data_IF_087198621602
#
_entry.id   IF_087198621602
#
_cell.length_a   1.000
_cell.length_b   1.000
_cell.length_c   1.000
_cell.angle_alpha   90.00
_cell.angle_beta   90.00
_cell.angle_gamma   90.00
#
_symmetry.space_group_name_H-M   'P 1'
#
loop_
_entity.id
_entity.type
_entity.pdbx_description
1 polymer ?
#
# COMPACT_ATOMS: atom_id res chain seq x y z
N UNK A 1 -27.33 12.31 -18.66
CA UNK A 1 -27.21 11.34 -17.35
C UNK A 1 -26.11 12.05 -16.39
N UNK A 2 -26.69 11.60 -14.80
CA UNK A 2 -25.42 11.92 -14.13
C UNK A 2 -24.56 11.06 -14.37
N UNK A 3 -22.88 11.19 -14.31
CA UNK A 3 -21.76 10.03 -14.54
C UNK A 3 -21.83 9.47 -13.24
N UNK A 4 -21.26 8.43 -13.31
CA UNK A 4 -20.98 6.94 -12.22
C UNK A 4 -20.69 7.39 -11.31
N UNK A 5 -20.51 7.65 -9.88
CA UNK A 5 -20.11 8.17 -9.23
C UNK A 5 -20.08 7.32 -7.64
N UNK A 6 -19.29 7.33 -6.68
CA UNK A 6 -19.15 6.77 -5.11
C UNK A 6 -19.57 7.33 -4.14
N UNK A 7 -20.37 6.47 -3.18
CA UNK A 7 -20.73 7.17 -2.08
C UNK A 7 -20.49 6.41 -1.33
N UNK A 8 -20.92 6.84 0.02
CA UNK A 8 -20.44 6.11 1.36
C UNK A 8 -21.52 6.39 2.17
N UNK A 9 -22.22 4.88 2.39
CA UNK A 9 -22.95 5.03 3.20
C UNK A 9 -22.99 4.12 4.01
N UNK A 10 -22.75 5.45 5.78
CA UNK A 10 -22.39 4.25 6.90
C UNK A 10 -20.66 3.59 6.95
N UNK A 11 -20.69 2.55 7.08
CA UNK A 11 -19.54 1.58 6.42
C UNK A 11 -19.54 0.66 5.65
N UNK A 12 -20.11 1.33 4.74
CA UNK A 12 -20.54 1.01 2.93
C UNK A 12 -19.70 1.77 1.94
N UNK A 13 -19.36 1.34 1.28
CA UNK A 13 -19.53 2.31 -0.44
C UNK A 13 -20.22 1.23 -1.10
N UNK A 14 -21.11 2.16 -1.97
CA UNK A 14 -21.98 1.84 -3.22
C UNK A 14 -21.69 2.73 -4.29
N UNK A 15 -22.28 2.70 -5.37
CA UNK A 15 -22.16 2.89 -6.82
C UNK A 15 -23.47 3.53 -7.29
N UNK A 16 -23.40 4.71 -7.82
CA UNK A 16 -24.65 5.07 -8.94
C UNK A 16 -24.46 6.21 -10.03
N UNK A 17 -25.56 5.95 -11.34
CA UNK A 17 -25.54 7.14 -11.73
C UNK A 17 -25.83 6.17 -13.21
N UNK A 18 -25.04 6.57 -14.39
CA UNK A 18 -25.59 6.42 -15.19
C UNK A 18 -25.16 4.88 -15.94
N UNK A 19 -24.32 4.36 -15.43
CA UNK A 19 -24.13 2.86 -15.33
C UNK A 19 -25.65 1.87 -15.80
N UNK A 20 -25.98 0.75 -16.39
CA UNK A 20 -27.13 0.33 -16.36
C UNK A 20 -27.71 0.09 -14.61
N UNK A 21 -28.73 -0.27 -14.68
CA UNK A 21 -29.16 -0.21 -13.58
C UNK A 21 -28.93 -1.98 -12.91
N UNK A 22 -28.98 -2.93 -13.80
CA UNK A 22 -28.55 -4.14 -13.69
C UNK A 22 -26.98 -4.41 -13.21
N UNK A 23 -26.60 -3.75 -13.58
CA UNK A 23 -24.60 -3.42 -13.64
C UNK A 23 -24.24 -2.94 -12.29
N UNK A 24 -24.84 -1.64 -11.91
CA UNK A 24 -24.60 -1.20 -10.52
C UNK A 24 -25.12 -1.83 -9.03
N UNK A 25 -26.46 -2.55 -9.87
CA UNK A 25 -27.00 -3.57 -8.78
C UNK A 25 -25.71 -4.71 -8.34
N UNK A 26 -25.10 -5.11 -9.65
CA UNK A 26 -24.09 -6.29 -9.41
C UNK A 26 -23.18 -5.78 -8.87
N UNK A 27 -22.42 -4.18 -9.23
CA UNK A 27 -21.13 -3.77 -8.58
C UNK A 27 -21.06 -3.54 -7.24
N UNK A 28 -22.57 -3.39 -6.73
CA UNK A 28 -23.04 -2.90 -5.11
C UNK A 28 -22.99 -3.78 -4.38
N UNK A 29 -23.58 -5.01 -5.22
CA UNK A 29 -23.40 -6.41 -4.12
C UNK A 29 -21.98 -6.80 -4.11
N UNK A 30 -20.97 -6.69 -5.11
CA UNK A 30 -19.67 -7.47 -4.82
C UNK A 30 -19.47 -6.27 -4.00
N UNK A 31 -19.18 -5.37 -3.67
CA UNK A 31 -18.83 -3.97 -2.39
C UNK A 31 -19.22 -4.76 -1.38
N UNK A 32 -20.41 -4.99 -1.21
CA UNK A 32 -21.15 -5.52 -0.02
C UNK A 32 -20.54 -6.94 0.18
N UNK A 33 -20.44 -7.77 -0.20
CA UNK A 33 -19.29 -8.69 -0.31
C UNK A 33 -18.34 -8.78 -0.14
N UNK A 34 -17.60 -7.65 -0.67
CA UNK A 34 -16.11 -7.42 0.04
C UNK A 34 -15.96 -6.78 1.34
N UNK A 35 -16.74 -6.31 2.05
CA UNK A 35 -17.47 -6.34 3.07
C UNK A 35 -17.48 -6.99 4.22
N UNK A 36 -18.55 -7.75 3.72
CA UNK A 36 -18.90 -8.88 4.78
C UNK A 36 -17.78 -10.02 4.87
N UNK A 37 -16.70 -10.03 4.14
CA UNK A 37 -15.41 -10.75 3.90
C UNK A 37 -14.22 -10.07 4.60
N UNK A 38 -14.51 -9.00 5.41
CA UNK A 38 -13.83 -8.78 6.11
C UNK A 38 -12.09 -7.89 5.62
N UNK A 39 -12.45 -7.26 3.89
CA UNK A 39 -11.73 -6.96 2.87
C UNK A 39 -11.49 -5.25 3.72
N UNK A 40 -9.89 -4.48 4.11
CA UNK A 40 -9.75 -3.21 4.61
C UNK A 40 -10.71 -2.46 3.78
N UNK A 41 -11.34 -1.20 4.82
CA UNK A 41 -12.18 -0.43 4.57
C UNK A 41 -11.12 0.72 3.41
N UNK A 42 -10.21 0.70 3.28
CA UNK A 42 -9.05 1.37 2.04
C UNK A 42 -9.11 0.50 0.55
N UNK A 43 -9.58 -0.95 0.99
CA UNK A 43 -9.17 -1.74 -0.75
C UNK A 43 -10.59 -1.78 -1.30
N UNK A 44 -11.93 -1.72 0.07
CA UNK A 44 -13.46 -0.94 -0.62
C UNK A 44 -13.57 -0.01 -0.87
N UNK A 45 -12.60 1.17 -0.85
CA UNK A 45 -13.30 2.28 -1.02
C UNK A 45 -12.03 2.30 -2.55
N UNK A 46 -10.67 1.80 -2.34
CA UNK A 46 -10.15 1.60 -3.95
C UNK A 46 -11.09 1.31 -4.70
N UNK A 47 -11.47 0.10 -4.64
CA UNK A 47 -12.52 -1.19 -5.63
C UNK A 47 -13.69 0.25 -6.14
N UNK A 48 -14.21 0.60 -5.06
CA UNK A 48 -15.05 1.47 -5.65
C UNK A 48 -14.89 2.63 -6.61
N UNK A 49 -13.94 3.07 -6.58
CA UNK A 49 -13.17 4.20 -7.14
C UNK A 49 -13.11 3.78 -8.82
N UNK A 50 -12.42 2.51 -8.30
CA UNK A 50 -11.87 1.91 -9.85
C UNK A 50 -13.10 1.41 -10.47
N UNK A 51 -14.25 0.79 -9.57
CA UNK A 51 -15.61 0.39 -10.50
C UNK A 51 -16.42 1.83 -11.14
N UNK A 52 -16.01 2.63 -10.65
CA UNK A 52 -16.85 4.06 -10.96
C UNK A 52 -15.53 4.35 -12.62
N UNK A 53 -14.87 3.96 -12.30
CA UNK A 53 -14.20 4.26 -13.51
C UNK A 53 -14.56 3.03 -14.89
N UNK A 54 -14.62 2.26 -14.35
CA UNK A 54 -15.08 0.81 -15.47
C UNK A 54 -16.08 1.12 -15.89
N UNK A 55 -17.11 1.49 -15.07
CA UNK A 55 -18.66 1.81 -15.44
C UNK A 55 -18.99 2.77 -15.95
N UNK A 56 -18.08 4.70 -16.11
CA UNK A 56 -17.84 5.15 -16.77
C UNK A 56 -17.29 4.79 -18.66
N UNK A 57 -16.74 3.30 -18.74
CA UNK A 57 -16.09 3.45 -19.81
C UNK A 57 -17.28 2.37 -20.70
N UNK A 58 -18.17 1.56 -19.67
CA UNK A 58 -19.32 1.03 -20.21
C UNK A 58 -20.48 1.83 -20.08
N UNK A 59 -20.67 2.68 -19.80
CA UNK A 59 -21.50 3.63 -20.27
C UNK A 59 -21.21 4.70 -21.28
N UNK A 60 -19.91 4.97 -21.93
CA UNK A 60 -19.76 5.49 -22.74
C UNK A 60 -19.52 4.51 -24.04
N UNK A 61 -19.12 3.30 -24.13
CA UNK A 61 -19.55 2.46 -25.33
C UNK A 61 -20.47 1.34 -25.10
N UNK A 62 -21.37 1.55 -24.35
CA UNK A 62 -22.66 0.93 -24.42
C UNK A 62 -22.75 -0.13 -23.74
N UNK A 63 -21.22 -0.94 -23.06
CA UNK A 63 -21.35 -2.82 -22.74
C UNK A 63 -21.21 -3.02 -20.78
N UNK A 64 -22.28 -4.05 -21.08
CA UNK A 64 -22.71 -4.08 -19.60
C UNK A 64 -21.59 -5.78 -19.11
N UNK A 65 -22.00 -5.25 -17.97
CA UNK A 65 -20.99 -6.73 -17.42
C UNK A 65 -21.27 -8.12 -17.82
N UNK A 66 -22.42 -8.08 -18.18
CA UNK A 66 -23.06 -9.48 -18.58
C UNK A 66 -22.34 -9.84 -19.86
N UNK A 67 -22.30 -9.06 -20.84
CA UNK A 67 -21.78 -8.61 -22.50
C UNK A 67 -20.15 -8.94 -22.71
N UNK A 68 -19.87 -8.19 -21.46
CA UNK A 68 -18.20 -7.43 -21.88
C UNK A 68 -17.07 -8.81 -22.41
N UNK A 69 -16.68 -8.89 -23.28
CA UNK A 69 -15.91 -9.70 -24.12
C UNK A 69 -14.49 -9.75 -23.82
N UNK A 70 -13.56 -10.02 -24.02
CA UNK A 70 -12.05 -9.81 -24.04
C UNK A 70 -11.15 -8.77 -24.19
N UNK A 71 -12.16 -8.34 -25.42
CA UNK A 71 -11.40 -6.96 -26.46
C UNK A 71 -11.65 -5.85 -25.40
N UNK A 72 -12.46 -5.82 -24.98
CA UNK A 72 -13.61 -4.60 -24.30
C UNK A 72 -12.11 -4.21 -23.30
N UNK A 73 -11.31 -5.39 -22.97
CA UNK A 73 -10.62 -4.88 -21.42
C UNK A 73 -8.99 -4.41 -22.22
N UNK A 74 -8.59 -4.40 -23.36
CA UNK A 74 -7.97 -3.97 -24.03
C UNK A 74 -8.63 -2.20 -24.37
N UNK A 75 -9.75 -2.03 -24.99
CA UNK A 75 -10.07 -1.24 -25.11
C UNK A 75 -10.41 0.28 -23.78
N UNK A 76 -10.54 -1.01 -23.06
CA UNK A 76 -10.61 0.20 -21.72
C UNK A 76 -9.01 0.25 -21.22
N UNK A 77 -8.14 -0.04 -21.41
CA UNK A 77 -6.85 0.47 -21.26
C UNK A 77 -6.92 1.26 -21.75
N UNK A 78 -6.77 0.89 -23.11
CA UNK A 78 -6.86 2.58 -24.27
C UNK A 78 -7.80 3.42 -23.86
N UNK A 79 -8.50 3.42 -23.53
CA UNK A 79 -9.51 4.43 -23.16
C UNK A 79 -9.14 5.25 -21.76
N UNK A 80 -8.43 4.16 -20.54
CA UNK A 80 -7.50 4.54 -19.87
C UNK A 80 -6.21 5.93 -20.18
N UNK A 81 -5.84 5.13 -21.21
CA UNK A 81 -4.33 5.87 -21.62
C UNK A 81 -4.76 7.52 -22.34
N UNK A 82 -6.18 7.86 -22.52
CA UNK A 82 -6.42 8.65 -23.24
C UNK A 82 -6.41 9.91 -22.63
N UNK A 83 -6.19 11.26 -23.02
CA UNK A 83 -5.77 12.36 -21.63
C UNK A 83 -7.63 12.84 -21.53
N UNK A 84 -8.24 12.84 -20.07
CA UNK A 84 -9.27 13.54 -20.35
C UNK A 84 -9.50 14.60 -19.81
N UNK A 85 -10.32 15.58 -20.43
CA UNK A 85 -10.31 17.10 -20.04
C UNK A 85 -10.75 17.24 -18.90
N UNK A 86 -10.44 17.48 -17.87
CA UNK A 86 -10.98 18.16 -16.68
C UNK A 86 -12.00 19.15 -16.96
N UNK A 87 -13.27 18.41 -16.78
CA UNK A 87 -14.22 19.85 -16.54
C UNK A 87 -14.02 21.04 -15.93
N UNK A 88 -14.24 22.12 -16.79
CA UNK A 88 -13.60 23.74 -16.01
C UNK A 88 -12.32 23.77 -16.70
N UNK A 89 -11.29 23.10 -17.01
CA UNK A 89 -9.97 23.60 -16.83
C UNK A 89 -9.88 24.37 -18.35
N UNK A 90 -9.78 25.35 -18.40
CA UNK A 90 -8.98 26.45 -19.65
C UNK A 90 -7.66 25.65 -20.34
N UNK A 91 -6.68 25.12 -19.79
CA UNK A 91 -5.41 24.56 -19.39
C UNK A 91 -5.14 23.41 -18.58
N UNK A 92 -4.64 22.02 -19.98
CA UNK A 92 -4.48 21.12 -19.33
C UNK A 92 -2.92 21.09 -18.92
N UNK A 93 -2.81 20.76 -17.43
CA UNK A 93 -1.50 20.51 -17.15
C UNK A 93 -0.39 19.49 -17.83
N UNK A 94 0.38 19.61 -17.85
CA UNK A 94 1.55 18.85 -18.34
C UNK A 94 1.73 17.35 -17.83
N UNK A 95 1.11 17.07 -16.35
CA UNK A 95 0.75 15.86 -16.03
C UNK A 95 -0.57 15.26 -16.00
N UNK A 96 -1.52 16.01 -16.73
CA UNK A 96 -2.95 15.21 -17.11
C UNK A 96 -2.75 14.60 -18.86
N UNK A 97 -1.45 15.07 -19.77
CA UNK A 97 -0.94 14.33 -20.51
C UNK A 97 -0.81 12.85 -20.67
N UNK A 98 0.07 12.66 -18.99
CA UNK A 98 0.52 11.09 -19.05
C UNK A 98 -0.80 10.54 -18.01
N UNK A 99 -1.07 9.96 -19.07
CA UNK A 99 -2.34 8.16 -18.43
C UNK A 99 -1.31 7.80 -17.18
N UNK A 100 -2.95 7.26 -16.80
CA UNK A 100 -2.45 6.51 -15.14
C UNK A 100 -1.18 5.60 -14.89
N UNK A 101 -0.66 5.85 -14.24
CA UNK A 101 0.34 4.97 -13.91
C UNK A 101 -0.01 3.35 -14.14
N UNK A 102 1.22 2.59 -14.27
CA UNK A 102 0.91 0.97 -14.82
C UNK A 102 0.46 0.15 -13.67
N UNK A 103 0.97 0.92 -12.57
CA UNK A 103 0.42 0.43 -10.75
C UNK A 103 -0.82 0.42 -10.61
N UNK A 104 -1.55 1.57 -11.76
CA UNK A 104 -3.02 2.02 -11.17
C UNK A 104 -3.99 1.57 -11.97
N UNK A 105 -3.37 1.22 -13.57
CA UNK A 105 -3.92 0.41 -14.42
C UNK A 105 -4.25 -1.20 -14.00
N UNK A 106 -3.37 -1.60 -13.14
CA UNK A 106 -3.16 -3.11 -13.36
C UNK A 106 -4.25 -3.09 -11.85
N UNK A 107 -4.58 -2.10 -10.86
CA UNK A 107 -5.24 -2.04 -10.07
C UNK A 107 -6.83 -2.39 -10.17
N UNK A 108 -6.94 -1.22 -11.07
CA UNK A 108 -8.26 -1.33 -11.60
C UNK A 108 -8.75 -2.37 -12.07
N UNK A 109 -7.53 -3.00 -13.26
CA UNK A 109 -8.28 -4.67 -13.98
C UNK A 109 -8.34 -5.30 -12.79
N UNK A 110 -7.23 -5.41 -11.74
CA UNK A 110 -7.41 -6.09 -10.24
C UNK A 110 -9.04 -6.22 -9.71
N UNK A 111 -9.97 -4.97 -9.97
CA UNK A 111 -10.65 -4.66 -9.69
C UNK A 111 -12.19 -4.99 -9.91
N UNK A 112 -11.96 -4.84 -11.69
CA UNK A 112 -12.70 -5.44 -12.35
C UNK A 112 -13.00 -6.71 -13.29
N UNK A 113 -11.35 -7.42 -12.36
CA UNK A 113 -11.60 -9.09 -12.67
C UNK A 113 -12.40 -9.01 -11.57
N UNK A 114 -11.97 -9.18 -10.20
CA UNK A 114 -12.63 -9.14 -9.10
C UNK A 114 -14.47 -9.52 -9.23
N UNK A 115 -14.62 -7.98 -9.82
CA UNK A 115 -16.47 -7.84 -10.35
C UNK A 115 -16.94 -9.11 -10.99
N UNK A 116 -16.17 -9.29 -12.03
CA UNK A 116 -16.82 -9.83 -13.45
C UNK A 116 -16.69 -11.77 -12.28
N UNK A 117 -15.80 -12.27 -11.56
CA UNK A 117 -15.31 -13.06 -10.71
C UNK A 117 -17.00 -12.97 -10.51
N UNK A 118 -17.13 -12.38 -9.33
CA UNK A 118 -18.61 -12.27 -8.85
C UNK A 118 -19.38 -12.70 -9.34
N UNK A 119 -19.64 -12.03 -10.76
CA UNK A 119 -20.98 -12.46 -11.64
C UNK A 119 -20.94 -13.79 -11.92
N UNK A 120 -19.61 -14.28 -11.99
CA UNK A 120 -19.61 -15.69 -12.90
C UNK A 120 -20.36 -16.20 -11.14
N UNK A 121 -19.85 -16.39 -10.32
CA UNK A 121 -20.21 -16.94 -8.80
C UNK A 121 -21.64 -16.84 -8.79
N UNK A 122 -22.25 -15.58 -9.19
CA UNK A 122 -23.85 -15.59 -9.08
C UNK A 122 -24.37 -15.57 -10.14
N UNK A 123 -24.30 -16.46 -11.14
CA UNK A 123 -24.98 -16.02 -12.27
C UNK A 123 -25.15 -15.32 -13.53
N UNK A 124 -24.37 -14.57 -13.51
CA UNK A 124 -25.03 -13.11 -14.35
C UNK A 124 -24.19 -13.51 -15.44
N UNK A 125 -23.07 -14.38 -15.02
CA UNK A 125 -22.48 -14.53 -16.33
C UNK A 125 -21.98 -15.86 -16.34
N UNK A 126 -21.09 -16.34 -17.41
CA UNK A 126 -20.58 -18.18 -17.58
C UNK A 126 -19.17 -18.20 -17.57
N UNK A 127 -17.97 -16.88 -17.74
CA UNK A 127 -16.92 -16.95 -18.05
C UNK A 127 -16.37 -15.30 -17.37
N UNK A 128 -15.41 -15.03 -16.51
CA UNK A 128 -14.54 -14.41 -16.30
C UNK A 128 -13.73 -13.71 -17.85
N UNK A 129 -14.18 -12.87 -18.83
CA UNK A 129 -13.07 -12.51 -19.99
C UNK A 129 -12.08 -11.39 -19.90
N UNK A 130 -11.97 -11.15 -18.45
CA UNK A 130 -10.80 -10.45 -18.08
C UNK A 130 -9.48 -11.30 -18.64
N UNK A 131 -8.39 -11.07 -19.40
CA UNK A 131 -7.26 -11.87 -19.52
C UNK A 131 -6.35 -11.86 -18.59
N UNK A 132 -6.51 -13.23 -18.78
CA UNK A 132 -5.27 -14.16 -17.38
C UNK A 132 -3.83 -13.79 -18.19
N UNK A 133 -3.39 -12.93 -17.63
CA UNK A 133 -1.90 -12.41 -17.34
C UNK A 133 -0.52 -13.55 -16.93
N UNK A 134 0.13 -13.73 -17.91
CA UNK A 134 1.18 -14.77 -17.91
C UNK A 134 1.80 -14.27 -16.66
N UNK A 135 1.85 -15.23 -15.55
CA UNK A 135 2.93 -14.37 -14.63
C UNK A 135 4.59 -14.84 -15.07
N UNK A 136 5.87 -13.58 -15.28
CA UNK A 136 6.69 -13.77 -15.25
C UNK A 136 7.21 -14.92 -14.30
N UNK A 137 8.08 -15.87 -14.65
CA UNK A 137 8.45 -17.24 -13.47
C UNK A 137 9.34 -16.86 -12.39
N UNK A 138 9.09 -15.72 -11.34
CA UNK A 138 9.63 -15.50 -10.50
C UNK A 138 9.66 -17.10 -9.58
N UNK A 139 10.88 -16.93 -8.64
CA UNK A 139 10.69 -18.19 -8.20
C UNK A 139 9.67 -19.13 -7.40
N UNK A 140 9.17 -20.09 -8.03
CA UNK A 140 8.10 -20.95 -7.56
C UNK A 140 8.11 -21.49 -6.17
N UNK A 141 7.13 -20.96 -5.35
CA UNK A 141 7.20 -21.64 -4.43
C UNK A 141 7.06 -22.80 -4.10
N UNK A 142 8.17 -23.61 -3.53
CA UNK A 142 8.47 -25.05 -3.46
C UNK A 142 7.26 -25.84 -2.67
N UNK A 143 5.69 -25.91 -3.13
CA UNK A 143 4.86 -26.20 -2.10
C UNK A 143 3.99 -27.71 -3.19
N UNK A 144 4.88 -28.24 -3.80
CA UNK A 144 4.76 -29.27 -4.60
C UNK A 144 5.30 -30.79 -3.86
N UNK A 145 4.87 -32.05 -3.27
CA UNK A 145 5.71 -33.45 -3.12
C UNK A 145 6.14 -33.43 -4.35
N UNK A 146 6.74 -34.44 -4.23
CA UNK A 146 7.77 -35.11 -5.15
C UNK A 146 7.01 -35.57 -6.81
N UNK A 147 5.96 -35.87 -6.47
CA UNK A 147 4.67 -35.92 -7.59
C UNK A 147 3.91 -34.64 -7.89
N UNK A 148 3.92 -33.51 -7.99
CA UNK A 148 3.81 -32.53 -7.98
C UNK A 148 3.48 -31.60 -9.84
N UNK A 149 4.19 -32.22 -10.07
CA UNK A 149 4.59 -32.61 -11.76
C UNK A 149 3.79 -32.34 -12.65
N UNK A 150 3.28 -34.10 -12.32
CA UNK A 150 2.32 -34.64 -13.28
C UNK A 150 0.80 -33.93 -13.09
N UNK A 151 0.61 -33.60 -11.70
CA UNK A 151 -0.94 -32.87 -11.99
C UNK A 151 -1.18 -31.41 -12.65
N UNK A 152 -2.70 -31.86 -13.44
CA UNK A 152 -2.61 -30.68 -14.40
C UNK A 152 -3.09 -29.07 -13.21
N UNK A 153 -1.57 -27.97 -14.04
CA UNK A 153 -1.71 -26.53 -12.97
C UNK A 153 -2.67 -26.73 -13.01
N UNK A 154 -3.19 -25.83 -11.74
CA UNK A 154 -4.56 -24.73 -11.61
C UNK A 154 -4.53 -23.81 -12.47
N UNK A 155 -5.08 -23.13 -13.59
CA UNK A 155 -5.43 -21.92 -14.19
C UNK A 155 -4.72 -20.66 -12.97
N UNK A 156 -3.63 -20.05 -12.75
CA UNK A 156 -3.23 -18.82 -11.81
C UNK A 156 -4.11 -17.61 -12.62
N UNK A 157 -5.48 -17.66 -12.23
CA UNK A 157 -5.66 -16.16 -12.45
C UNK A 157 -4.94 -15.22 -11.57
N UNK A 158 -4.42 -14.07 -12.12
CA UNK A 158 -3.87 -12.96 -11.16
C UNK A 158 -2.74 -11.89 -11.72
N UNK A 159 -2.41 -12.42 -13.20
CA UNK A 159 -1.42 -11.79 -13.87
C UNK A 159 -1.12 -10.27 -14.16
N UNK A 160 -0.34 -9.31 -14.09
CA UNK A 160 -0.17 -7.82 -14.47
C UNK A 160 -0.41 -7.82 -16.06
N UNK A 161 -1.55 -7.30 -16.41
CA UNK A 161 -2.03 -6.58 -17.84
C UNK A 161 -0.71 -5.88 -18.39
N UNK A 162 -0.75 -4.75 -17.77
CA UNK A 162 0.42 -3.91 -17.94
C UNK A 162 1.48 -4.37 -17.11
N UNK A 163 2.81 -4.17 -18.38
CA UNK A 163 4.08 -4.19 -17.66
C UNK A 163 4.55 -2.92 -17.15
N UNK A 164 4.89 -3.37 -15.42
CA UNK A 164 5.47 -2.25 -14.48
C UNK A 164 6.90 -2.22 -14.66
N UNK A 165 7.85 -1.19 -14.84
CA UNK A 165 8.85 -1.71 -14.96
C UNK A 165 9.59 -1.66 -13.38
N UNK A 166 10.33 -2.63 -13.18
CA UNK A 166 11.19 -2.72 -11.64
C UNK A 166 12.50 -1.56 -11.49
N UNK A 167 11.47 -0.81 -10.74
CA UNK A 167 12.32 0.57 -9.80
C UNK A 167 12.55 -0.32 -8.97
N UNK A 168 14.44 0.07 -8.92
CA UNK A 168 14.78 -0.33 -7.36
C UNK A 168 14.37 0.85 -6.18
N UNK A 169 13.82 0.19 -5.30
CA UNK A 169 13.65 1.51 -3.69
C UNK A 169 15.39 1.91 -3.87
N UNK A 170 14.75 3.06 -3.61
CA UNK A 170 15.74 4.22 -3.36
C UNK A 170 15.85 4.32 -2.18
N UNK A 171 16.79 4.62 -1.00
CA UNK A 171 16.98 4.77 -0.19
C UNK A 171 16.58 6.63 -0.01
N UNK A 172 16.19 7.11 0.81
CA UNK A 172 16.36 9.02 0.94
C UNK A 172 17.81 8.69 1.11
N UNK A 173 18.54 10.21 0.75
CA UNK A 173 19.30 11.01 1.21
C UNK A 173 19.70 11.07 3.00
N UNK A 174 20.95 10.98 3.51
CA UNK A 174 21.06 11.32 4.93
C UNK A 174 20.64 12.31 5.15
N UNK A 175 20.87 14.25 4.46
CA UNK A 175 21.34 15.31 4.08
C UNK A 175 19.54 15.32 4.44
N UNK A 176 19.19 14.56 3.39
CA UNK A 176 17.38 15.30 3.15
C UNK A 176 16.65 14.15 4.20
N UNK A 177 17.03 13.65 4.88
CA UNK A 177 16.74 13.18 5.67
C UNK A 177 16.52 14.01 7.33
N UNK A 178 17.30 14.32 7.30
CA UNK A 178 18.12 15.24 8.60
C UNK A 178 17.52 16.58 8.56
N UNK A 179 17.58 17.19 7.32
CA UNK A 179 16.82 18.53 7.36
C UNK A 179 15.07 18.66 7.33
N UNK A 180 15.05 17.31 7.04
CA UNK A 180 13.76 16.97 7.20
C UNK A 180 13.36 16.69 9.35
N UNK A 181 13.73 15.92 9.71
CA UNK A 181 13.70 15.58 10.91
C UNK A 181 13.93 16.90 11.88
N UNK A 182 15.03 17.57 11.67
CA UNK A 182 15.17 19.12 11.98
C UNK A 182 13.99 20.29 11.85
N UNK A 183 13.58 20.18 10.63
CA UNK A 183 12.45 21.40 10.69
C UNK A 183 11.09 20.43 11.27
N UNK A 184 10.78 19.32 12.22
CA UNK A 184 9.35 18.94 12.44
C UNK A 184 9.39 19.98 14.21
N UNK A 185 8.75 20.33 14.21
CA UNK A 185 8.66 21.11 15.49
C UNK A 185 8.19 20.76 16.40
N UNK A 186 7.67 19.67 16.55
CA UNK A 186 7.06 18.68 17.68
C UNK A 186 7.46 17.62 17.74
N UNK A 187 7.86 17.30 19.25
CA UNK A 187 7.72 15.69 19.57
C UNK A 187 7.42 14.89 19.49
N UNK A 188 6.12 14.68 18.75
CA UNK A 188 4.82 14.04 18.63
C UNK A 188 5.35 13.95 16.84
N UNK A 189 5.52 14.72 15.89
CA UNK A 189 5.92 14.82 14.88
C UNK A 189 7.36 13.92 14.77
N UNK A 190 8.04 14.21 14.98
CA UNK A 190 9.50 14.00 15.21
C UNK A 190 9.17 12.18 15.55
N UNK A 191 8.94 12.01 16.35
CA UNK A 191 8.34 10.62 16.92
C UNK A 191 7.65 9.48 15.93
N UNK A 192 6.86 10.13 15.04
CA UNK A 192 6.03 9.78 13.79
C UNK A 192 7.15 9.36 13.14
N UNK A 193 8.01 10.31 12.75
CA UNK A 193 8.95 10.07 11.57
C UNK A 193 10.06 9.11 11.94
N UNK A 194 10.74 9.45 13.27
CA UNK A 194 11.52 7.97 13.69
C UNK A 194 10.84 7.10 14.29
N UNK A 195 9.86 6.40 14.28
CA UNK A 195 9.51 5.60 14.55
C UNK A 195 9.16 4.79 12.50
N UNK A 196 8.44 5.41 11.81
CA UNK A 196 8.73 5.12 10.73
C UNK A 196 10.07 4.78 9.40
N UNK A 197 11.19 5.76 10.14
CA UNK A 197 13.11 5.42 9.99
C UNK A 197 13.39 4.62 10.91
N UNK A 198 13.55 4.29 11.94
CA UNK A 198 13.95 3.42 12.89
C UNK A 198 13.24 2.15 12.97
N UNK A 199 12.01 2.20 13.13
CA UNK A 199 11.28 1.23 13.26
C UNK A 199 10.94 0.39 12.06
N UNK A 200 10.91 0.86 10.81
CA UNK A 200 10.13 0.53 9.35
C UNK A 200 8.44 0.17 9.98
N UNK A 201 8.32 1.27 11.02
CA UNK A 201 6.61 1.35 10.73
C UNK A 201 5.65 1.72 9.54
N UNK A 202 4.84 1.24 9.42
CA UNK A 202 3.36 1.63 8.25
C UNK A 202 3.05 2.64 8.92
N UNK A 203 2.30 3.70 7.69
CA UNK A 203 1.70 4.85 8.37
C UNK A 203 0.78 4.69 8.77
N UNK A 204 -0.23 3.66 8.63
CA UNK A 204 -0.66 2.60 9.23
C UNK A 204 -0.57 2.06 11.02
N UNK A 205 0.25 1.45 10.95
CA UNK A 205 0.80 0.98 11.93
C UNK A 205 0.92 2.31 13.55
N UNK A 206 2.00 3.25 12.83
CA UNK A 206 1.69 4.31 13.41
C UNK A 206 0.50 4.82 14.11
N UNK A 207 -0.09 5.49 12.98
CA UNK A 207 -1.51 5.56 13.34
C UNK A 207 -2.15 4.97 14.45
N UNK A 208 -2.26 3.42 14.07
CA UNK A 208 -2.95 3.06 15.54
C UNK A 208 -1.85 2.20 16.69
N UNK A 209 -0.71 2.95 16.55
CA UNK A 209 -0.34 2.54 17.25
C UNK A 209 -0.90 3.17 19.12
N UNK A 210 -1.16 1.90 20.18
CA UNK A 210 -1.53 2.47 20.81
C UNK A 210 -0.38 2.30 22.45
N UNK A 211 -0.31 3.30 23.62
CA UNK A 211 0.22 3.51 24.55
C UNK A 211 0.39 2.20 25.26
N UNK A 212 -0.81 1.79 24.99
CA UNK A 212 -0.41 0.03 26.09
C UNK A 212 0.64 -0.83 24.93
N UNK A 213 0.67 -0.84 23.77
CA UNK A 213 1.55 -1.77 23.40
C UNK A 213 3.29 -0.82 23.07
N UNK A 214 3.70 0.30 23.72
CA UNK A 214 4.90 1.05 23.94
C UNK A 214 5.41 0.04 24.98
N UNK A 215 6.44 -0.54 24.82
CA UNK A 215 7.20 -1.40 25.72
C UNK A 215 8.78 -0.28 26.01
N UNK A 216 8.98 0.77 26.92
CA UNK A 216 9.95 1.62 27.12
C UNK A 216 11.31 1.42 27.40
N UNK A 217 11.03 0.39 28.95
CA UNK A 217 11.85 -0.75 29.37
C UNK A 217 13.20 -1.38 28.04
N UNK A 218 12.19 -2.61 27.55
CA UNK A 218 12.78 -3.25 26.41
C UNK A 218 13.05 -2.19 25.32
N UNK A 219 12.87 -1.25 25.47
CA UNK A 219 12.84 -0.22 23.42
C UNK A 219 12.28 -1.45 22.41
N UNK A 220 10.90 -1.27 22.54
CA UNK A 220 10.34 -2.44 21.42
C UNK A 220 8.51 -2.30 21.25
N UNK A 221 8.43 -1.92 20.40
CA UNK A 221 6.34 -1.91 19.85
C UNK A 221 6.29 -3.08 19.39
N UNK A 222 4.96 -3.30 19.73
CA UNK A 222 4.03 -4.70 19.18
C UNK A 222 3.37 -3.82 18.55
N UNK A 223 2.99 -4.52 17.47
CA UNK A 223 2.46 -3.58 15.93
C UNK A 223 1.51 -4.55 15.67
N UNK A 224 0.70 -3.98 14.95
CA UNK A 224 -0.59 -5.05 14.45
C UNK A 224 -0.53 -4.19 12.66
N UNK A 225 0.12 -5.51 12.01
CA UNK A 225 0.31 -5.56 10.87
C UNK A 225 -1.35 -5.62 9.76
N UNK A 226 -1.17 -5.51 9.00
CA UNK A 226 -2.09 -6.28 7.84
C UNK A 226 -2.96 -7.60 8.17
N UNK A 227 -4.10 -7.77 7.97
CA UNK A 227 -4.89 -8.92 8.42
C UNK A 227 -4.25 -9.03 10.05
N UNK A 228 -4.23 -8.54 10.47
CA UNK A 228 -4.31 -8.58 12.17
C UNK A 228 -2.78 -9.33 13.00
N UNK A 229 -1.83 -9.78 11.84
CA UNK A 229 -0.62 -9.95 12.54
C UNK A 229 0.29 -9.13 13.19
N UNK A 230 0.64 -9.68 14.24
CA UNK A 230 1.48 -8.67 15.45
C UNK A 230 3.30 -9.12 15.29
N UNK A 231 3.58 -7.99 15.21
CA UNK A 231 5.20 -8.62 15.60
C UNK A 231 5.34 -7.23 16.85
N UNK A 232 6.88 -7.53 16.98
CA UNK A 232 7.67 -7.04 18.11
C UNK A 232 8.77 -6.63 17.12
N UNK A 233 8.99 -4.90 17.22
CA UNK A 233 9.97 -4.22 16.64
C UNK A 233 10.56 -3.51 17.66
N UNK A 234 11.63 -3.83 17.66
CA UNK A 234 13.00 -2.59 18.46
C UNK A 234 12.96 -2.09 17.80
N UNK A 235 13.29 -0.71 18.49
CA UNK A 235 13.38 0.28 18.22
C UNK A 235 14.32 1.13 18.90
N UNK A 236 14.82 2.12 17.82
CA UNK A 236 16.18 3.29 18.56
C UNK A 236 15.77 4.22 19.91
N UNK A 237 16.85 4.09 20.72
CA UNK A 237 16.32 4.95 21.82
C UNK A 237 16.24 6.58 21.41
N UNK A 238 16.21 7.28 20.07
CA UNK A 238 16.34 8.90 19.59
C UNK A 238 14.49 8.49 19.65
N UNK A 239 13.67 7.48 19.48
CA UNK A 239 12.62 7.16 19.19
C UNK A 239 11.59 7.44 20.82
N UNK A 240 12.02 6.86 21.21
CA UNK A 240 11.42 7.13 22.78
C UNK A 240 12.01 8.23 23.52
N UNK A 241 12.94 8.79 23.38
CA UNK A 241 12.95 10.70 24.10
C UNK A 241 12.08 11.15 23.09
N UNK A 242 11.70 11.09 22.10
CA UNK A 242 10.93 12.38 21.57
C UNK A 242 9.68 11.73 21.62
N UNK A 243 9.38 10.14 21.84
CA UNK A 243 7.94 9.56 22.56
C UNK A 243 7.45 10.51 24.15
N UNK A 244 8.76 10.26 25.00
CA UNK A 244 8.71 11.01 26.88
C UNK A 244 8.32 12.42 25.93
N UNK A 245 9.27 13.21 25.50
CA UNK A 245 8.85 14.28 25.34
C UNK A 245 7.59 14.63 24.37
N UNK A 246 6.57 14.07 23.83
CA UNK A 246 5.39 14.36 23.53
C UNK A 246 4.70 13.91 24.31
N UNK A 247 4.60 13.20 25.24
CA UNK A 247 3.49 12.40 25.83
C UNK A 247 3.71 13.16 27.40
N UNK A 248 4.68 13.84 27.55
CA UNK A 248 5.39 15.31 29.11
C UNK A 248 4.78 16.07 28.98
N UNK A 249 4.70 17.17 27.32
CA UNK A 249 4.63 18.00 27.17
C UNK A 249 3.75 18.47 26.21
N UNK A 250 2.95 17.47 25.07
CA UNK A 250 2.30 17.46 23.94
C UNK A 250 1.09 17.01 24.18
N UNK A 251 1.29 15.71 24.86
CA UNK A 251 0.11 14.97 25.01
C UNK A 251 -1.37 16.07 25.33
N UNK A 252 -2.43 16.49 25.32
CA UNK A 252 -3.34 17.30 25.95
C UNK A 252 -3.56 16.20 27.20
N UNK A 253 -3.46 16.69 28.05
CA UNK A 253 -4.21 16.24 29.94
C UNK A 253 -5.71 15.56 29.18
N UNK A 254 -5.94 14.51 29.97
CA UNK A 254 -7.14 13.72 30.15
C UNK A 254 -7.34 12.79 28.86
N UNK A 255 -6.81 13.06 27.91
CA UNK A 255 -7.12 12.48 26.53
C UNK A 255 -7.21 10.66 26.69
N UNK A 256 -8.87 10.50 26.56
CA UNK A 256 -9.16 9.43 26.47
C UNK A 256 -9.06 8.09 25.51
N UNK A 257 -8.24 8.92 24.50
CA UNK A 257 -7.56 8.42 23.26
C UNK A 257 -6.20 6.84 23.26
N UNK A 258 -6.76 6.01 23.04
CA UNK A 258 -6.14 4.97 23.60
C UNK A 258 -4.79 4.81 22.66
N UNK A 259 -4.66 5.63 21.16
CA UNK A 259 -3.67 5.39 20.63
C UNK A 259 -2.68 6.44 21.09
N UNK A 260 -1.30 5.89 20.75
CA UNK A 260 -0.56 6.90 20.94
C UNK A 260 -0.53 8.23 20.67
N UNK A 261 -0.41 8.38 19.42
CA UNK A 261 -0.33 9.89 18.72
C UNK A 261 -1.91 10.60 18.15
N UNK A 262 -1.76 11.45 18.85
CA UNK A 262 -3.56 12.26 18.79
C UNK A 262 -3.11 13.46 17.85
N UNK A 263 -4.30 14.31 17.87
CA UNK A 263 -4.30 15.70 17.06
C UNK A 263 -4.19 16.43 18.33
N UNK A 264 -2.88 17.33 18.12
CA UNK A 264 -2.28 18.33 18.87
C UNK A 264 -3.28 19.80 18.67
N UNK A 265 -3.96 20.35 17.76
CA UNK A 265 -4.66 21.57 17.67
C UNK A 265 -5.58 21.31 16.84
N UNK A 266 -6.71 22.12 16.89
CA UNK A 266 -7.91 22.65 16.39
C UNK A 266 -8.90 21.44 17.29
N UNK A 267 -10.28 21.31 16.53
CA UNK A 267 -11.26 20.91 16.62
C UNK A 267 -11.95 19.63 17.47
N UNK A 268 -10.43 18.96 16.91
CA UNK A 268 -10.58 17.64 16.72
C UNK A 268 -9.42 17.38 17.53
N UNK A 269 -8.92 18.14 18.85
CA UNK A 269 -7.97 18.22 19.99
C UNK A 269 -7.92 16.86 20.70
N UNK A 270 -7.18 15.85 20.80
CA UNK A 270 -6.90 14.34 21.61
C UNK A 270 -7.81 13.35 20.63
N UNK A 271 -7.94 13.58 19.78
CA UNK A 271 -8.92 12.47 19.06
C UNK A 271 -7.41 11.75 18.09
N UNK A 272 -7.42 10.47 17.69
CA UNK A 272 -6.16 10.17 16.94
C UNK A 272 -6.26 10.42 15.41
N UNK A 273 -4.98 10.07 15.48
CA UNK A 273 -4.02 11.17 14.24
C UNK A 273 -4.77 10.24 13.00
N UNK A 274 -5.60 11.16 12.50
CA UNK A 274 -6.41 10.92 10.86
C UNK A 274 -5.33 10.65 9.72
N UNK A 275 -5.48 9.85 8.76
CA UNK A 275 -4.37 9.75 7.63
C UNK A 275 -4.34 11.12 7.03
N UNK A 276 -5.18 11.73 6.78
CA UNK A 276 -5.21 13.09 6.17
C UNK A 276 -4.04 13.61 7.12
N UNK A 277 -4.75 14.04 8.50
CA UNK A 277 -3.42 14.52 9.56
C UNK A 277 -2.11 14.55 9.29
N UNK A 278 -1.88 13.14 9.62
CA UNK A 278 -0.12 12.59 9.23
C UNK A 278 -0.05 13.32 7.51
N UNK A 279 -0.68 12.69 6.48
CA UNK A 279 0.21 13.21 5.67
C UNK A 279 -0.13 14.76 5.21
N UNK A 280 -0.95 15.28 5.69
CA UNK A 280 -1.04 17.39 6.41
C UNK A 280 0.54 17.42 6.60
N UNK A 281 0.76 16.60 7.97
CA UNK A 281 2.10 16.74 8.76
C UNK A 281 3.67 17.26 7.67
N UNK A 282 3.68 15.45 6.92
CA UNK A 282 4.46 14.97 5.46
C UNK A 282 4.39 16.08 4.88
N UNK A 283 3.46 16.78 4.06
CA UNK A 283 3.19 17.65 3.11
C UNK A 283 3.61 19.44 3.38
N UNK A 284 3.20 19.30 4.62
CA UNK A 284 4.04 20.94 5.25
C UNK A 284 5.42 20.83 5.81
N UNK A 285 5.95 20.07 6.58
CA UNK A 285 7.51 19.87 6.50
C UNK A 285 8.53 19.69 5.40
N UNK A 286 7.68 18.99 4.10
CA UNK A 286 8.74 18.64 2.97
C UNK A 286 8.63 19.83 2.01
N UNK A 287 7.51 20.58 2.25
CA UNK A 287 7.49 22.05 1.70
C UNK A 287 8.35 23.16 2.35
N UNK A 288 8.65 23.07 3.76
CA UNK A 288 9.82 24.11 4.38
C UNK A 288 10.71 23.75 4.48
N UNK A 289 11.40 22.41 4.72
CA UNK A 289 12.95 21.83 4.49
C UNK A 289 13.54 21.49 3.31
N UNK A 290 12.61 21.75 1.81
CA UNK A 290 13.13 21.48 0.92
C UNK A 290 13.23 20.02 0.54
N UNK A 291 12.84 18.82 1.32
CA UNK A 291 12.87 17.80 1.53
C UNK A 291 12.05 16.85 0.72
N UNK A 292 11.76 17.31 -0.39
CA UNK A 292 10.80 16.84 -1.55
C UNK A 292 10.50 15.10 -1.59
N UNK A 293 11.26 14.74 -1.27
CA UNK A 293 11.31 13.10 -1.67
C UNK A 293 10.93 12.40 -0.43
N UNK A 294 11.01 12.65 0.56
CA UNK A 294 10.45 12.61 2.39
C UNK A 294 8.63 12.19 1.98
N UNK A 295 8.75 10.94 2.75
CA UNK A 295 7.25 10.53 2.69
C UNK A 295 7.78 9.09 3.78
N UNK A 296 6.31 9.10 4.45
CA UNK A 296 6.18 7.73 5.44
C UNK A 296 6.76 6.78 4.78
N UNK A 297 6.18 5.89 3.67
CA UNK A 297 6.56 4.97 2.73
C UNK A 297 8.01 5.18 2.20
N UNK A 298 8.75 5.93 2.27
CA UNK A 298 10.05 6.34 1.90
C UNK A 298 10.80 6.13 3.21
N UNK A 299 10.71 6.88 4.18
CA UNK A 299 11.11 6.73 5.66
C UNK A 299 11.25 4.87 5.84
N UNK A 300 10.24 4.18 5.63
CA UNK A 300 10.63 3.07 6.01
C UNK A 300 10.95 2.14 5.03
N UNK A 301 11.35 2.63 3.50
CA UNK A 301 12.52 2.39 2.61
C UNK A 301 13.47 1.99 3.08
N UNK A 302 13.84 3.54 3.44
CA UNK A 302 15.52 3.66 3.93
C UNK A 302 16.06 2.93 5.37
N UNK A 303 14.88 2.58 5.70
CA UNK A 303 15.04 1.47 7.05
C UNK A 303 15.54 -0.01 6.50
N UNK A 304 14.46 -0.36 5.94
CA UNK A 304 14.83 -1.55 5.00
C UNK A 304 16.22 -1.48 3.96
N UNK A 305 16.80 -0.41 3.35
CA UNK A 305 17.62 -0.41 2.66
C UNK A 305 18.92 -0.65 3.78
N UNK A 306 18.86 0.49 4.65
CA UNK A 306 19.77 0.57 5.56
C UNK A 306 20.47 -0.44 6.54
N UNK A 307 19.48 -1.27 7.07
CA UNK A 307 19.28 -2.75 7.90
C UNK A 307 20.20 -3.73 6.08
N UNK A 308 19.56 -4.02 5.51
CA UNK A 308 19.90 -5.07 4.08
C UNK A 308 21.51 -4.41 4.03
N UNK A 309 21.62 -3.44 3.72
CA UNK A 309 23.14 -2.84 3.50
C UNK A 309 24.25 -3.00 5.01
N UNK A 310 23.63 -3.07 6.13
CA UNK A 310 24.69 -3.65 7.14
C UNK A 310 24.26 -5.11 7.23
N UNK A 311 24.07 -6.16 6.43
CA UNK A 311 24.20 -7.16 6.09
C UNK A 311 23.03 -8.22 7.24
N UNK A 312 22.17 -7.09 7.70
CA UNK A 312 20.75 -7.94 8.68
C UNK A 312 20.35 -9.32 7.45
N UNK A 313 20.26 -11.03 8.40
CA UNK A 313 19.42 -11.56 7.51
C UNK A 313 17.96 -11.27 6.87
N UNK A 314 17.65 -12.08 6.04
CA UNK A 314 16.47 -11.24 5.05
C UNK A 314 15.47 -11.94 5.64
N UNK A 315 15.69 -12.76 6.41
CA UNK A 315 14.45 -13.53 7.56
C UNK A 315 13.41 -12.65 8.22
N UNK A 316 14.85 -11.76 9.43
CA UNK A 316 14.94 -11.28 9.94
C UNK A 316 14.21 -9.75 9.65
N UNK A 317 14.90 -9.41 8.56
CA UNK A 317 14.43 -8.33 8.17
C UNK A 317 13.06 -8.29 7.51
N UNK A 318 12.40 -9.64 6.67
CA UNK A 318 11.08 -9.53 6.53
C UNK A 318 10.27 -9.38 8.01
N UNK A 319 10.44 -10.35 9.44
CA UNK A 319 9.75 -10.18 10.03
C UNK A 319 9.90 -8.85 10.56
N UNK A 320 10.88 -8.44 11.34
CA UNK A 320 10.74 -6.57 11.56
C UNK A 320 9.93 -6.04 10.65
N UNK A 321 9.78 -5.88 9.13
CA UNK A 321 9.12 -5.01 8.06
C UNK A 321 7.96 -5.72 8.46
N UNK A 322 7.35 -6.93 8.85
CA UNK A 322 5.92 -7.71 8.75
C UNK A 322 5.76 -7.91 6.74
N UNK A 323 6.55 -8.25 5.70
CA UNK A 323 6.07 -8.70 5.04
C UNK A 323 5.49 -10.07 4.79
N UNK A 324 4.41 -10.14 4.07
CA UNK A 324 3.77 -11.04 4.22
C UNK A 324 4.41 -12.25 2.86
N UNK A 325 4.93 -11.37 1.99
CA UNK A 325 5.74 -12.27 1.42
C UNK A 325 7.34 -12.15 0.65
N UNK A 326 8.29 -12.99 1.03
CA UNK A 326 9.41 -12.84 0.89
C UNK A 326 9.88 -11.97 -0.36
N UNK A 327 9.52 -12.09 -1.45
CA UNK A 327 9.51 -10.93 -2.72
C UNK A 327 9.89 -9.40 -2.23
N UNK A 328 8.87 -9.44 -1.45
CA UNK A 328 9.07 -7.72 -1.03
C UNK A 328 10.46 -7.39 -0.57
N UNK A 329 10.99 -8.83 0.32
CA UNK A 329 12.19 -7.89 1.08
C UNK A 329 13.06 -8.33 0.34
N UNK A 330 13.39 -9.34 -0.77
CA UNK A 330 14.42 -9.32 -1.55
C UNK A 330 14.91 -8.34 -2.69
N UNK A 331 13.38 -7.35 -2.77
CA UNK A 331 13.63 -5.69 -3.47
C UNK A 331 14.74 -5.33 -2.70
N UNK A 332 14.99 -5.52 -1.27
CA UNK A 332 16.00 -4.32 -0.85
C UNK A 332 17.46 -5.13 -0.93
N UNK A 333 17.65 -6.13 -0.91
CA UNK A 333 18.97 -6.57 -1.78
C UNK A 333 19.37 -6.31 -2.98
N UNK A 334 20.49 -5.08 -2.45
CA UNK A 334 21.32 -5.28 -3.91
C UNK A 334 22.36 -5.91 -3.72
N UNK A 335 22.58 -7.04 -4.13
CA UNK A 335 24.17 -7.96 -4.37
C UNK A 335 25.26 -7.51 -5.78
N UNK A 336 25.90 -6.25 -4.72
CA UNK A 336 26.77 -6.32 -5.61
C UNK A 336 28.03 -7.19 -6.13
N UNK A 337 28.90 -8.02 -6.99
CA UNK A 337 29.72 -8.46 -7.01
C UNK A 337 30.66 -8.55 -5.82
N UNK A 338 30.88 -7.41 -5.31
CA UNK A 338 31.81 -7.16 -4.24
C UNK A 338 30.89 -7.54 -2.75
N UNK A 339 29.81 -7.48 -2.40
CA UNK A 339 28.96 -8.40 -1.80
C UNK A 339 28.73 -9.63 -1.70
N UNK A 340 28.39 -10.54 -3.03
CA UNK A 340 28.38 -11.80 -3.15
C UNK A 340 29.55 -12.55 -3.00
N UNK A 341 31.29 -11.67 -3.71
CA UNK A 341 32.46 -12.00 -3.09
C UNK A 341 32.49 -12.33 -1.52
N UNK A 342 32.38 -11.18 -0.98
CA UNK A 342 32.44 -11.26 0.70
C UNK A 342 31.61 -12.16 1.06
N UNK A 343 30.31 -12.90 0.76
CA UNK A 343 29.13 -13.67 1.24
C UNK A 343 29.99 -14.75 1.09
N UNK A 344 30.46 -14.79 0.12
CA UNK A 344 31.03 -16.25 -0.31
C UNK A 344 32.12 -16.64 0.47
N UNK A 345 33.43 -15.38 0.72
CA UNK A 345 34.12 -15.66 1.09
C UNK A 345 34.05 -15.96 2.77
N UNK A 346 33.30 -15.23 3.08
CA UNK A 346 32.43 -15.77 4.55
C UNK A 346 31.55 -16.80 4.51
N UNK A 347 31.52 -17.87 4.09
CA UNK A 347 30.81 -18.72 3.89
C UNK A 347 31.68 -20.03 3.37
N UNK A 348 32.53 -19.93 2.97
CA UNK A 348 34.20 -20.55 2.80
C UNK A 348 34.87 -21.01 4.05
N UNK A 349 35.18 -19.84 5.11
CA UNK A 349 35.95 -19.52 5.94
C UNK A 349 35.31 -20.02 6.80
N UNK A 350 33.93 -20.52 6.98
CA UNK A 350 33.35 -21.28 8.06
C UNK A 350 33.23 -22.65 7.96
N UNK A 351 32.99 -23.26 6.59
CA UNK A 351 33.15 -24.16 6.34
C UNK A 351 34.63 -24.75 6.59
N UNK A 352 35.88 -23.69 6.11
CA UNK A 352 37.55 -24.58 6.59
C UNK A 352 37.46 -24.32 8.27
N UNK A 353 37.16 -23.94 8.93
CA UNK A 353 37.12 -23.56 10.75
C UNK A 353 36.40 -25.15 10.95
N UNK A 354 35.20 -25.97 10.46
CA UNK A 354 35.07 -27.43 10.93
C UNK A 354 35.83 -28.52 10.73
#
# INVERSE_FOLDING_TARGET
MPAVVARRDGEGWHLEGSWRDQDVEVANRFLAHLTTRAFSPATVRAYAYDLVNFGRFCAERGVGIADAVATDFFDYLDWQAQPKPSAGAKVMRLADRRGPAPATLNRRIAAVRGLLEFAVTTGVRNQNPVPAARRSSGLRPKQRGLLGHIGPGRPRSGGRLVRQPRRLPESLDSDEVAAFVADLVTHRDRAIALGMLLGGLRAAEVRSLRLADVDQGLRRLRVVGKGGRERVVPVDRAFFAELAGYLQRERPPGCATAECFVVLRGPTVGRSLSEAGLRKIFRVHRARSGATRVRPHRLRHTYGTELAAAGIDLLVLRELMGHASPETTAGYVHLSAATLAAEYAKARAREAGR
#
